data_IF_506275233081
#
_entry.id   IF_506275233081
#
_cell.length_a   1.000
_cell.length_b   1.000
_cell.length_c   1.000
_cell.angle_alpha   90.00
_cell.angle_beta   90.00
_cell.angle_gamma   90.00
#
_symmetry.space_group_name_H-M   'P 1'
#
loop_
_entity.id
_entity.type
_entity.pdbx_description
1 polymer ?
#
# COMPACT_ATOMS: atom_id res chain seq x y z
N UNK A 1 -16.19 7.75 -1.26
CA UNK A 1 -15.38 8.93 -1.43
C UNK A 1 -15.37 10.26 -2.01
N UNK A 2 -15.91 10.44 -2.82
CA UNK A 2 -17.12 11.42 -4.02
C UNK A 2 -16.04 11.66 -5.19
N UNK A 3 -15.28 10.86 -5.29
CA UNK A 3 -14.45 10.61 -6.67
C UNK A 3 -14.67 9.59 -7.34
N UNK A 4 -15.19 10.33 -8.99
CA UNK A 4 -15.45 9.44 -9.64
C UNK A 4 -14.96 8.04 -9.96
N UNK A 5 -13.33 8.43 -10.25
CA UNK A 5 -12.88 6.91 -10.46
C UNK A 5 -12.91 6.09 -9.68
N UNK A 6 -12.78 6.26 -8.52
CA UNK A 6 -12.58 5.50 -6.98
C UNK A 6 -14.19 4.95 -6.99
N UNK A 7 -15.13 5.49 -7.29
CA UNK A 7 -16.35 5.23 -7.16
C UNK A 7 -17.52 4.21 -7.73
N UNK A 8 -17.09 4.65 -9.02
CA UNK A 8 -17.56 3.60 -10.19
C UNK A 8 -16.80 2.72 -10.52
N UNK A 9 -15.15 2.28 -9.70
CA UNK A 9 -14.42 1.60 -10.47
C UNK A 9 -14.56 0.33 -9.08
N UNK A 10 -15.08 1.07 -7.66
CA UNK A 10 -14.98 -0.20 -6.45
C UNK A 10 -13.91 0.04 -5.93
N UNK A 11 -13.10 1.21 -6.21
CA UNK A 11 -11.25 0.70 -5.69
C UNK A 11 -10.92 1.34 -4.36
N UNK A 12 -12.06 1.57 -3.44
CA UNK A 12 -12.19 1.99 -2.08
C UNK A 12 -13.03 1.75 -1.11
N UNK A 13 -13.53 1.18 -0.07
CA UNK A 13 -14.27 0.62 0.50
C UNK A 13 -13.46 0.76 2.27
N UNK A 14 -14.40 1.35 3.18
CA UNK A 14 -13.99 2.16 4.45
C UNK A 14 -14.96 1.62 5.73
N UNK A 15 -14.56 0.79 6.32
CA UNK A 15 -15.62 0.94 7.58
C UNK A 15 -15.11 1.69 9.08
N UNK A 16 -16.54 2.29 9.43
CA UNK A 16 -15.80 2.85 11.28
C UNK A 16 -15.87 2.53 12.20
N UNK A 17 -15.26 2.61 12.87
CA UNK A 17 -15.76 1.68 14.53
C UNK A 17 -15.22 2.68 15.68
N UNK A 18 -15.88 3.65 16.01
CA UNK A 18 -16.03 4.30 16.86
C UNK A 18 -15.21 5.08 16.66
N UNK A 19 -13.70 5.40 17.12
CA UNK A 19 -12.59 6.51 16.49
C UNK A 19 -11.75 5.45 15.74
N UNK A 20 -12.05 4.27 15.28
CA UNK A 20 -11.18 3.30 14.46
C UNK A 20 -11.54 3.54 13.12
N UNK A 21 -10.83 3.81 12.09
CA UNK A 21 -11.29 3.36 10.28
C UNK A 21 -10.62 2.72 9.44
N UNK A 22 -11.12 1.71 8.84
CA UNK A 22 -10.60 0.45 7.99
C UNK A 22 -10.69 0.07 7.01
N UNK A 23 -9.92 0.77 5.86
CA UNK A 23 -9.57 1.32 4.51
C UNK A 23 -9.38 -0.13 3.88
N UNK A 24 -9.97 -0.71 2.55
CA UNK A 24 -9.12 -1.50 1.41
C UNK A 24 -9.17 -0.31 0.50
N UNK A 25 -7.89 -0.28 0.06
CA UNK A 25 -7.77 0.60 -1.17
C UNK A 25 -7.05 -0.38 -2.62
N UNK A 26 -7.33 0.05 -3.94
CA UNK A 26 -6.60 -0.48 -4.88
C UNK A 26 -6.83 0.77 -6.12
N UNK A 27 -5.05 0.95 -5.70
CA UNK A 27 -4.80 2.04 -6.63
C UNK A 27 -4.81 1.38 -7.86
N UNK A 28 -4.87 2.85 -8.72
CA UNK A 28 -4.79 2.12 -10.16
C UNK A 28 -3.66 1.88 -10.72
N UNK A 29 -3.28 0.65 -11.41
CA UNK A 29 -2.40 0.79 -12.19
C UNK A 29 -2.07 0.98 -13.41
N UNK A 30 -0.80 1.67 -13.59
CA UNK A 30 -0.74 2.47 -14.64
C UNK A 30 -0.03 1.72 -15.69
N UNK A 31 0.24 0.34 -15.80
CA UNK A 31 1.60 -0.26 -16.52
C UNK A 31 1.20 -0.64 -17.98
N UNK A 32 -0.40 -0.19 -18.63
CA UNK A 32 -0.58 -0.51 -19.87
C UNK A 32 -0.93 0.31 -20.87
N UNK A 33 -1.18 1.35 -20.51
CA UNK A 33 -1.21 2.61 -21.77
C UNK A 33 -0.92 4.10 -20.70
N UNK A 34 -0.74 5.14 -22.04
CA UNK A 34 -0.04 6.12 -21.24
C UNK A 34 -1.86 6.96 -20.43
N UNK A 35 -2.77 7.06 -20.99
CA UNK A 35 -3.86 6.85 -20.76
C UNK A 35 -4.33 6.00 -18.93
N UNK A 36 -4.34 5.60 -19.04
CA UNK A 36 -4.20 4.18 -17.33
C UNK A 36 -2.71 5.03 -16.49
N UNK A 37 -1.50 5.65 -16.99
CA UNK A 37 -0.85 6.38 -16.16
C UNK A 37 -1.45 7.39 -15.67
N UNK A 38 -2.22 7.96 -16.53
CA UNK A 38 -2.43 9.32 -16.57
C UNK A 38 -3.79 9.30 -15.27
N UNK A 39 -4.80 8.19 -15.11
CA UNK A 39 -5.64 7.66 -14.72
C UNK A 39 -5.36 7.69 -12.87
N UNK A 40 -3.87 6.60 -13.16
CA UNK A 40 -3.45 6.98 -11.83
C UNK A 40 -2.82 7.81 -11.20
N UNK A 41 -2.45 8.87 -11.78
CA UNK A 41 -1.78 10.22 -11.27
C UNK A 41 -3.12 11.28 -10.78
N UNK A 42 -4.18 11.16 -11.36
CA UNK A 42 -5.31 11.81 -11.09
C UNK A 42 -5.86 11.35 -10.20
N UNK A 43 -5.43 9.65 -9.31
CA UNK A 43 -6.07 9.22 -8.17
C UNK A 43 -5.45 9.35 -6.99
N UNK A 44 -4.00 9.53 -7.34
CA UNK A 44 -2.61 9.44 -6.70
C UNK A 44 -3.04 11.06 -6.14
N UNK A 45 -3.32 11.73 -6.89
CA UNK A 45 -3.18 13.82 -6.31
C UNK A 45 -4.52 13.67 -5.59
N UNK A 46 -5.91 13.10 -6.04
CA UNK A 46 -7.08 13.11 -5.38
C UNK A 46 -7.13 12.58 -4.01
N UNK A 47 -6.55 11.10 -3.70
CA UNK A 47 -6.12 10.71 -2.74
C UNK A 47 -5.13 10.86 -1.77
N UNK A 48 -4.41 12.10 -1.89
CA UNK A 48 -2.96 12.54 -1.47
C UNK A 48 -4.21 13.57 -0.35
N UNK A 49 -5.03 14.41 -0.99
CA UNK A 49 -5.98 15.60 -0.17
C UNK A 49 -6.86 14.62 0.95
N UNK A 50 -7.38 13.64 0.69
CA UNK A 50 -8.02 12.50 1.14
C UNK A 50 -7.15 12.11 2.72
N UNK A 51 -6.04 11.46 2.25
CA UNK A 51 -5.11 11.05 3.85
C UNK A 51 -4.28 12.35 4.58
N UNK A 52 -4.44 13.48 3.93
CA UNK A 52 -4.10 14.95 4.71
C UNK A 52 -5.36 14.90 5.46
N UNK A 53 -6.52 15.10 5.31
CA UNK A 53 -7.59 15.06 5.63
C UNK A 53 -7.70 14.06 7.01
N UNK A 54 -7.86 12.55 6.94
CA UNK A 54 -7.72 11.93 7.87
C UNK A 54 -6.58 12.03 8.72
N UNK A 55 -5.34 12.62 8.63
CA UNK A 55 -4.72 13.11 9.61
C UNK A 55 -4.83 13.87 10.33
N UNK A 56 -6.11 14.70 10.38
CA UNK A 56 -6.49 16.06 11.22
C UNK A 56 -8.16 15.81 11.62
N UNK A 57 -8.60 14.74 11.08
CA UNK A 57 -9.97 14.30 11.59
C UNK A 57 -10.46 14.07 12.94
N UNK A 58 -8.75 13.50 13.39
CA UNK A 58 -8.93 12.54 15.08
C UNK A 58 -9.29 11.49 15.37
N UNK A 59 -8.80 10.55 14.14
CA UNK A 59 -9.38 9.05 13.81
C UNK A 59 -7.79 8.54 13.42
N UNK A 60 -7.74 7.10 13.71
CA UNK A 60 -7.12 6.50 13.62
C UNK A 60 -7.22 5.56 12.45
N UNK A 61 -6.79 5.59 11.33
CA UNK A 61 -6.70 5.03 10.50
C UNK A 61 -5.63 3.62 10.14
N UNK A 62 -6.65 2.69 9.35
CA UNK A 62 -5.56 1.19 8.48
C UNK A 62 -6.09 1.47 7.25
N UNK A 63 -5.33 1.32 6.31
CA UNK A 63 -5.14 1.35 4.97
C UNK A 63 -4.77 0.35 4.84
N UNK A 64 -5.48 -0.85 4.07
CA UNK A 64 -5.04 -2.08 3.60
C UNK A 64 -4.93 -1.79 1.72
N UNK A 65 -4.45 -2.85 1.50
CA UNK A 65 -4.75 -2.80 0.19
C UNK A 65 -3.18 -3.13 -1.03
N UNK A 66 -4.02 -3.15 -2.40
CA UNK A 66 -2.70 -3.04 -3.11
C UNK A 66 -2.50 -1.29 -3.57
N UNK A 67 -1.51 -0.73 -3.47
CA UNK A 67 -1.02 0.38 -4.07
C UNK A 67 -0.10 0.68 -5.29
N UNK A 68 0.01 -0.33 -5.67
CA UNK A 68 0.38 -0.45 -7.02
C UNK A 68 1.61 0.43 -7.19
N UNK A 69 2.71 0.57 -6.46
CA UNK A 69 3.85 1.23 -6.08
C UNK A 69 4.67 1.06 -4.78
N UNK A 70 5.72 0.51 -5.20
CA UNK A 70 6.60 0.37 -4.37
C UNK A 70 6.98 1.86 -3.75
N UNK A 71 7.55 1.58 -2.45
CA UNK A 71 8.14 2.75 -1.83
C UNK A 71 9.61 2.89 -1.77
N UNK A 72 10.84 1.81 -1.95
CA UNK A 72 12.06 1.90 -1.94
C UNK A 72 12.50 1.07 -2.62
N UNK A 73 13.67 0.83 -2.48
CA UNK A 73 14.61 -0.19 -3.36
C UNK A 73 14.72 -1.24 -2.80
N UNK A 74 14.72 -1.71 -1.53
CA UNK A 74 14.38 -3.00 -0.74
C UNK A 74 12.97 -3.54 -1.18
N UNK A 75 12.10 -3.00 -1.48
CA UNK A 75 11.00 -2.99 -2.38
C UNK A 75 10.39 -3.88 -3.03
N UNK A 76 11.43 -4.22 -3.89
CA UNK A 76 11.76 -4.32 -5.35
C UNK A 76 12.77 -5.73 -5.17
N UNK A 77 13.01 -6.87 -6.30
CA UNK A 77 14.05 -7.25 -6.85
C UNK A 77 14.29 -6.44 -8.16
N UNK A 78 15.15 -6.72 -8.70
CA UNK A 78 15.72 -5.85 -10.07
C UNK A 78 15.43 -4.38 -10.35
N UNK A 79 14.93 -3.35 -9.11
CA UNK A 79 15.26 -2.33 -8.84
C UNK A 79 15.47 -1.24 -10.09
N UNK A 80 16.70 -1.36 -10.30
CA UNK A 80 17.87 -0.70 -11.28
C UNK A 80 17.28 -0.30 -12.54
N UNK A 81 16.27 -2.03 -13.14
CA UNK A 81 15.87 -2.17 -14.53
C UNK A 81 14.66 -1.86 -14.53
N UNK A 82 13.60 -1.22 -13.52
CA UNK A 82 12.50 -1.07 -13.52
C UNK A 82 12.50 0.56 -13.11
N UNK A 83 13.04 1.02 -13.17
CA UNK A 83 12.66 3.00 -12.50
C UNK A 83 11.83 3.37 -13.54
N UNK A 84 11.43 3.16 -14.57
CA UNK A 84 11.05 3.48 -15.73
C UNK A 84 9.58 2.80 -15.59
N UNK A 85 9.11 1.76 -15.32
CA UNK A 85 8.03 0.99 -15.21
C UNK A 85 7.17 1.45 -13.90
N UNK A 86 5.81 1.88 -14.34
CA UNK A 86 4.81 2.37 -13.30
C UNK A 86 4.80 1.47 -12.26
N UNK A 87 4.19 2.44 -11.30
CA UNK A 87 4.82 1.33 -9.65
C UNK A 87 6.19 1.39 -9.09
N UNK A 88 7.15 2.02 -10.04
CA UNK A 88 8.34 1.89 -9.77
C UNK A 88 9.34 3.76 -10.13
N UNK A 89 8.41 4.10 -10.69
CA UNK A 89 8.97 5.39 -11.71
C UNK A 89 9.71 6.58 -10.05
N UNK A 90 10.51 7.34 -10.13
CA UNK A 90 11.30 8.01 -9.32
C UNK A 90 9.45 8.79 -8.23
N UNK A 91 8.79 9.76 -9.48
CA UNK A 91 7.72 10.12 -9.13
C UNK A 91 6.89 9.37 -8.50
N UNK A 92 6.35 8.32 -8.68
CA UNK A 92 5.55 7.22 -8.05
C UNK A 92 5.98 7.05 -6.50
N UNK A 93 7.45 7.02 -6.09
CA UNK A 93 7.85 6.40 -5.14
C UNK A 93 8.35 8.08 -3.92
N UNK A 94 8.34 8.95 -4.95
CA UNK A 94 8.13 10.22 -4.21
C UNK A 94 7.01 10.79 -3.34
N UNK A 95 5.87 10.25 -4.73
CA UNK A 95 4.48 10.42 -3.59
C UNK A 95 4.23 9.52 -2.28
N UNK A 96 5.02 8.28 -2.69
CA UNK A 96 4.68 7.70 -1.20
C UNK A 96 5.74 8.52 -0.04
N UNK A 97 7.23 8.90 -0.39
CA UNK A 97 7.66 9.21 0.64
C UNK A 97 6.77 10.09 1.19
N UNK A 98 6.27 11.23 0.46
CA UNK A 98 5.32 12.37 0.66
C UNK A 98 4.26 11.61 2.00
N UNK A 99 3.81 10.56 1.82
CA UNK A 99 2.52 10.01 2.52
C UNK A 99 3.09 9.92 3.77
N UNK A 100 4.63 9.13 4.09
CA UNK A 100 5.08 8.96 4.63
C UNK A 100 5.92 9.45 5.38
N UNK A 101 6.63 10.81 4.97
CA UNK A 101 7.31 11.10 5.88
C UNK A 101 6.91 12.91 6.09
N UNK A 102 5.62 13.43 4.84
CA UNK A 102 5.42 14.97 4.77
C UNK A 102 3.83 14.57 6.04
N UNK A 103 2.56 13.48 5.27
CA UNK A 103 1.30 13.35 5.67
C UNK A 103 1.84 12.32 7.29
N UNK A 104 2.68 11.94 7.07
CA UNK A 104 2.68 10.86 8.46
C UNK A 104 2.31 9.63 8.69
N UNK A 105 1.86 9.20 7.96
CA UNK A 105 1.03 7.84 7.59
C UNK A 105 2.44 6.48 8.24
N UNK A 106 2.24 5.64 8.45
CA UNK A 106 3.47 4.89 8.60
C UNK A 106 3.18 3.41 7.82
N UNK A 107 4.03 2.83 7.29
CA UNK A 107 4.28 1.61 6.55
C UNK A 107 4.27 0.64 7.91
N UNK A 108 3.22 -0.41 8.72
CA UNK A 108 3.09 -1.17 9.40
C UNK A 108 4.32 -2.30 9.53
N UNK A 109 4.46 -2.68 8.08
CA UNK A 109 5.29 -3.82 7.90
C UNK A 109 6.57 -3.46 7.54
N UNK A 110 6.87 -2.31 7.48
CA UNK A 110 8.23 -1.71 7.45
C UNK A 110 8.86 -1.13 8.95
N UNK A 111 8.00 -0.86 9.56
CA UNK A 111 8.34 -0.10 10.82
C UNK A 111 8.69 -1.72 12.09
N UNK A 112 8.16 -2.99 11.62
CA UNK A 112 8.83 -4.19 12.10
C UNK A 112 9.74 -4.95 11.80
N UNK A 113 10.07 -5.05 10.15
CA UNK A 113 10.55 -5.81 9.41
C UNK A 113 11.10 -5.07 8.52
N UNK A 114 12.61 -4.67 8.27
CA UNK A 114 13.89 -4.26 7.79
C UNK A 114 14.45 -5.38 7.00
N UNK A 115 13.97 -6.46 7.01
CA UNK A 115 14.46 -7.30 5.96
C UNK A 115 14.32 -7.19 4.03
N UNK A 116 15.38 -7.55 3.57
CA UNK A 116 15.22 -7.87 2.06
C UNK A 116 14.27 -8.65 1.85
N UNK A 117 14.00 -8.51 0.24
CA UNK A 117 13.24 -9.86 -0.39
C UNK A 117 11.95 -10.33 -0.17
N UNK A 118 11.40 -9.41 0.94
CA UNK A 118 10.11 -9.06 1.05
C UNK A 118 9.06 -8.72 0.29
N UNK A 119 8.27 -9.57 -0.60
CA UNK A 119 7.29 -9.44 -1.33
C UNK A 119 6.11 -9.41 -1.56
N UNK A 120 5.41 -9.24 -2.11
CA UNK A 120 3.81 -9.26 -1.99
C UNK A 120 2.82 -9.11 -3.33
N UNK A 121 3.61 -9.39 -4.08
CA UNK A 121 3.27 -9.61 -6.04
C UNK A 121 4.46 -10.02 -6.75
N UNK A 122 4.17 -10.84 -7.62
CA UNK A 122 5.46 -11.85 -8.46
C UNK A 122 4.58 -11.93 -9.87
N UNK A 123 5.06 -11.58 -10.93
CA UNK A 123 4.98 -12.02 -12.36
C UNK A 123 4.31 -12.97 -12.90
N UNK A 124 3.23 -13.82 -13.13
CA UNK A 124 3.24 -14.98 -13.94
C UNK A 124 4.10 -15.55 -14.60
N UNK A 125 4.70 -14.80 -14.54
CA UNK A 125 5.76 -14.61 -16.11
C UNK A 125 7.38 -15.04 -15.58
N UNK A 126 8.08 -16.35 -16.33
CA UNK A 126 9.45 -16.32 -15.77
C UNK A 126 9.90 -16.78 -14.68
N UNK A 127 9.02 -17.74 -14.37
CA UNK A 127 9.41 -18.23 -12.89
C UNK A 127 9.45 -17.26 -11.87
N UNK A 128 8.77 -16.21 -11.70
CA UNK A 128 9.20 -14.90 -11.26
C UNK A 128 8.53 -15.40 -9.23
N UNK A 129 8.01 -16.43 -9.13
CA UNK A 129 7.51 -16.61 -7.82
C UNK A 129 8.97 -17.50 -7.41
N UNK A 130 8.78 -18.48 -7.85
CA UNK A 130 10.25 -19.56 -7.67
C UNK A 130 11.35 -19.11 -7.45
N UNK A 131 11.70 -18.25 -8.39
CA UNK A 131 13.18 -17.44 -8.28
C UNK A 131 12.94 -16.03 -7.19
N UNK A 132 11.78 -15.28 -6.84
CA UNK A 132 11.36 -14.74 -5.92
C UNK A 132 11.64 -13.44 -6.24
N UNK A 133 11.65 -13.04 -7.77
CA UNK A 133 11.88 -11.84 -8.77
C UNK A 133 10.23 -11.21 -8.35
N UNK A 134 10.01 -10.52 -7.01
CA UNK A 134 8.92 -9.98 -6.72
C UNK A 134 8.76 -8.64 -6.64
N UNK A 135 7.55 -7.60 -5.66
CA UNK A 135 7.27 -6.37 -5.78
C UNK A 135 6.45 -6.87 -4.43
N UNK A 136 7.25 -5.56 -3.54
CA UNK A 136 6.15 -5.42 -2.36
C UNK A 136 5.70 -4.10 -2.94
N UNK A 137 4.05 -4.12 -3.33
CA UNK A 137 3.19 -3.42 -3.35
C UNK A 137 1.72 -3.12 -2.85
N UNK A 138 1.56 -4.44 -1.86
CA UNK A 138 0.60 -4.12 -0.53
C UNK A 138 1.51 -3.83 0.37
N UNK A 139 0.17 -2.77 1.23
CA UNK A 139 0.38 -2.08 1.79
C UNK A 139 -0.70 -2.18 3.09
N UNK A 140 -0.40 -1.85 4.66
CA UNK A 140 -1.09 -1.29 5.71
C UNK A 140 -0.49 -0.20 5.64
N UNK A 141 -0.78 0.94 5.85
CA UNK A 141 -0.47 2.16 6.12
C UNK A 141 -1.28 2.66 7.33
N UNK A 142 -0.58 3.27 8.32
CA UNK A 142 -1.58 3.55 9.21
C UNK A 142 -1.10 4.62 9.83
N UNK A 143 -1.99 5.27 11.24
CA UNK A 143 -2.07 6.45 11.50
C UNK A 143 -0.81 6.33 12.22
N UNK A 144 0.01 7.32 12.91
CA UNK A 144 0.73 7.18 13.81
C UNK A 144 0.67 6.61 15.33
N UNK A 145 -0.55 6.88 15.86
CA UNK A 145 -1.40 6.53 16.96
C UNK A 145 -1.38 5.49 17.23
N UNK A 146 -1.52 4.01 16.08
CA UNK A 146 -1.29 2.51 15.94
C UNK A 146 0.11 2.15 15.70
N UNK A 147 1.36 2.93 15.82
CA UNK A 147 2.32 2.22 15.94
C UNK A 147 2.86 1.38 16.80
N UNK A 148 2.48 2.11 18.36
CA UNK A 148 2.15 0.40 19.13
C UNK A 148 1.31 -0.48 19.44
N UNK A 149 0.80 -0.35 18.68
CA UNK A 149 -0.01 -1.58 18.84
C UNK A 149 0.15 -3.07 17.73
N UNK A 150 1.53 -2.64 17.16
CA UNK A 150 2.07 -3.88 16.53
C UNK A 150 2.57 -4.77 16.98
N UNK A 151 2.27 -6.25 16.47
CA UNK A 151 2.89 -7.24 17.54
C UNK A 151 3.49 -8.46 16.21
N UNK A 152 2.56 -8.03 15.41
CA UNK A 152 3.74 -9.25 14.19
C UNK A 152 3.31 -8.76 13.22
N UNK A 153 4.19 -9.14 12.15
CA UNK A 153 4.08 -8.75 10.46
C UNK A 153 4.45 -10.11 9.64
N UNK A 154 3.50 -10.60 8.60
CA UNK A 154 3.65 -11.90 8.30
C UNK A 154 3.46 -11.58 6.41
N UNK A 155 4.41 -12.11 5.40
CA UNK A 155 3.77 -12.19 4.36
C UNK A 155 3.29 -13.80 4.20
N UNK A 156 2.16 -14.12 3.77
CA UNK A 156 1.20 -15.43 3.37
C UNK A 156 2.36 -16.22 2.38
N UNK A 157 2.84 -17.31 2.51
CA UNK A 157 3.29 -17.96 0.93
C UNK A 157 3.25 -19.27 0.79
N UNK A 158 2.81 -19.66 1.91
CA UNK A 158 2.64 -21.24 1.77
C UNK A 158 1.65 -21.75 0.43
N UNK A 159 0.70 -21.14 0.45
CA UNK A 159 -0.83 -21.46 -0.57
C UNK A 159 -0.33 -20.39 -1.69
N UNK A 160 -0.29 -20.67 -2.71
CA UNK A 160 -0.46 -19.61 -3.92
C UNK A 160 -2.14 -19.66 -3.98
N UNK A 161 -2.64 -18.63 -3.72
CA UNK A 161 -4.04 -18.45 -4.29
C UNK A 161 -4.19 -17.42 -5.80
N UNK A 162 -3.10 -16.57 -5.54
CA UNK A 162 -3.21 -15.48 -6.81
C UNK A 162 -1.57 -14.67 -7.22
N UNK A 163 -1.53 -13.97 -8.03
CA UNK A 163 -0.17 -12.99 -8.33
C UNK A 163 0.10 -12.74 -6.94
N UNK A 164 -0.67 -11.97 -6.01
CA UNK A 164 -0.14 -11.73 -4.56
C UNK A 164 -0.57 -12.21 -4.25
N UNK A 165 0.01 -12.31 -2.51
CA UNK A 165 0.20 -12.82 -1.12
C UNK A 165 -0.42 -12.31 -0.35
N UNK A 166 -1.09 -12.88 0.54
CA UNK A 166 -1.92 -11.46 1.66
C UNK A 166 -0.75 -11.05 2.74
N UNK A 167 -1.12 -9.55 2.33
CA UNK A 167 0.17 -9.20 3.99
C UNK A 167 -0.63 -8.81 5.43
N UNK A 168 -0.18 -9.60 6.35
CA UNK A 168 -0.50 -9.84 7.68
C UNK A 168 0.13 -8.93 8.47
N UNK A 169 -0.95 -8.10 9.24
CA UNK A 169 -0.37 -7.56 10.56
C UNK A 169 -1.17 -7.51 11.99
N UNK A 170 -0.88 -8.31 12.71
CA UNK A 170 -0.89 -8.37 14.32
C UNK A 170 -1.35 -7.27 15.16
N UNK A 171 -2.15 -6.92 15.21
CA UNK A 171 -2.64 -5.12 16.03
C UNK A 171 -3.00 -5.94 17.94
N UNK A 172 -1.94 -5.88 19.19
CA UNK A 172 -2.35 -6.34 20.06
C UNK A 172 -3.99 -5.86 20.99
N UNK A 173 -4.20 -4.81 20.75
CA UNK A 173 -5.47 -4.12 21.51
C UNK A 173 -5.96 -2.95 20.74
N UNK A 174 -7.15 -3.25 19.86
CA UNK A 174 -7.90 -1.99 19.42
C UNK A 174 -8.85 -1.54 20.02
N UNK A 175 -9.40 -1.97 21.14
CA UNK A 175 -10.88 -2.10 21.76
C UNK A 175 -10.97 -0.51 22.31
N UNK A 176 -10.03 -0.03 22.66
CA UNK A 176 -10.42 1.60 22.97
C UNK A 176 -10.53 2.86 22.05
N UNK A 177 -10.62 2.17 20.71
CA UNK A 177 -10.81 2.95 19.53
C UNK A 177 -11.89 2.43 18.72
N UNK A 178 -12.80 1.20 19.24
CA UNK A 178 -13.79 0.95 18.56
C UNK A 178 -15.13 1.07 19.45
#
# INVERSE_FOLDING_TARGET
MGFEIADTEGRYIQADFGKLSIASLYLPSGSSSVERHERKWQFMHYFMEILKGYRSDGREYIICGDWNTIHQEIDIKNFKSNQKTSGCTPAERAWMDDIINDVGFVDAFRLVNSHSDQYTWWSNRGQAWAKNVGWRIDYQLITPGLKDQIVGESIYKEERFSDHAPLIIDYKDLTGLI
#
